data_IF_384472648845
#
_entry.id   IF_384472648845
#
_cell.length_a   1.000
_cell.length_b   1.000
_cell.length_c   1.000
_cell.angle_alpha   90.00
_cell.angle_beta   90.00
_cell.angle_gamma   90.00
#
_symmetry.space_group_name_H-M   'P 1'
#
loop_
_entity.id
_entity.type
_entity.pdbx_description
1 polymer ?
#
# COMPACT_ATOMS: atom_id res chain seq x y z
N UNK A 1 86.91 9.48 138.53
CA UNK A 1 86.99 8.15 137.29
C UNK A 1 85.53 9.41 136.37
N UNK A 2 85.87 9.45 135.35
CA UNK A 2 85.30 10.12 134.31
C UNK A 2 83.91 9.31 134.36
N UNK A 3 82.67 9.84 133.86
CA UNK A 3 81.26 8.85 133.79
C UNK A 3 80.88 8.72 132.14
N UNK A 4 80.80 7.91 132.18
CA UNK A 4 80.55 7.44 130.94
C UNK A 4 79.28 8.01 129.91
N UNK A 5 79.16 8.54 129.09
CA UNK A 5 77.75 9.55 128.49
C UNK A 5 77.83 9.21 127.07
N UNK A 6 76.86 8.63 125.92
CA UNK A 6 77.36 7.76 124.80
C UNK A 6 75.97 8.33 123.64
N UNK A 7 75.70 8.41 122.59
CA UNK A 7 74.53 8.56 121.69
C UNK A 7 74.20 7.08 121.47
N UNK A 8 72.83 6.65 121.38
CA UNK A 8 72.12 5.55 121.02
C UNK A 8 72.76 4.33 120.09
N UNK A 9 72.45 5.35 118.83
CA UNK A 9 72.50 4.65 117.90
C UNK A 9 74.13 4.25 116.84
N UNK A 10 75.08 5.14 117.74
CA UNK A 10 76.53 4.82 117.40
C UNK A 10 77.28 5.26 118.63
N UNK A 11 77.11 5.18 119.32
CA UNK A 11 78.17 5.07 120.44
C UNK A 11 78.70 6.32 120.88
N UNK A 12 78.53 7.65 119.74
CA UNK A 12 79.58 8.36 120.11
C UNK A 12 79.21 9.11 121.52
N UNK A 13 80.29 9.23 121.59
CA UNK A 13 80.45 10.25 123.44
C UNK A 13 80.17 11.53 123.13
N UNK A 14 79.16 11.94 124.60
CA UNK A 14 79.08 12.62 125.30
C UNK A 14 79.42 13.74 126.11
N UNK A 15 79.18 14.96 125.85
CA UNK A 15 79.45 15.55 127.10
C UNK A 15 78.91 14.91 128.31
N UNK A 16 79.59 15.58 129.76
CA UNK A 16 78.48 15.29 131.12
C UNK A 16 78.75 16.47 131.81
N UNK A 17 77.76 16.47 132.40
CA UNK A 17 78.12 17.59 133.81
C UNK A 17 79.34 17.30 134.81
N UNK A 18 79.12 15.95 135.28
CA UNK A 18 79.95 16.00 136.20
C UNK A 18 81.53 15.90 135.70
N UNK A 19 81.92 15.46 134.44
CA UNK A 19 83.09 15.90 134.29
C UNK A 19 83.77 17.00 134.03
N UNK A 20 85.06 16.81 133.80
CA UNK A 20 86.03 18.41 133.53
C UNK A 20 86.02 18.70 132.60
N UNK A 21 85.96 19.94 132.15
CA UNK A 21 85.66 20.45 130.89
C UNK A 21 86.58 19.74 129.68
N UNK A 22 88.40 19.95 130.07
CA UNK A 22 89.04 19.38 129.49
C UNK A 22 88.88 17.74 129.11
N UNK A 23 88.10 16.82 129.65
CA UNK A 23 87.45 15.43 129.38
C UNK A 23 86.46 15.65 128.33
N UNK A 24 85.58 16.25 128.58
CA UNK A 24 84.63 16.85 127.88
C UNK A 24 84.93 17.21 126.39
N UNK A 25 85.89 17.58 126.13
CA UNK A 25 86.79 18.45 124.97
C UNK A 25 87.23 17.40 124.62
N UNK A 26 87.81 16.59 124.73
CA UNK A 26 88.38 15.34 124.43
C UNK A 26 87.21 14.08 123.82
N UNK A 27 86.26 13.98 124.42
CA UNK A 27 84.88 13.17 124.28
C UNK A 27 84.55 13.87 123.02
N UNK A 28 84.21 15.00 122.66
CA UNK A 28 83.74 15.83 121.56
C UNK A 28 84.96 15.51 119.99
N UNK A 29 85.88 15.73 120.93
CA UNK A 29 86.58 15.41 119.40
C UNK A 29 86.57 13.86 118.69
N UNK A 30 86.93 13.26 119.99
CA UNK A 30 86.57 11.48 119.68
C UNK A 30 85.12 11.02 118.93
N UNK A 31 83.97 12.10 119.25
CA UNK A 31 82.80 11.60 118.70
C UNK A 31 83.17 12.29 116.89
N UNK A 32 83.43 13.17 117.06
CA UNK A 32 83.86 14.11 115.86
C UNK A 32 84.43 12.94 114.78
N UNK A 33 85.58 12.85 115.53
CA UNK A 33 86.29 11.52 114.24
C UNK A 33 85.55 10.54 113.78
N UNK A 34 84.58 9.95 115.11
CA UNK A 34 83.85 8.27 114.47
C UNK A 34 82.82 8.75 113.54
N UNK A 35 82.31 10.44 113.72
CA UNK A 35 81.42 10.46 112.72
C UNK A 35 81.66 10.45 111.64
N UNK A 36 83.11 11.04 111.16
CA UNK A 36 83.98 11.18 109.77
C UNK A 36 84.14 10.18 108.99
N UNK A 37 84.48 9.44 109.71
CA UNK A 37 84.82 7.95 109.80
C UNK A 37 83.32 7.15 109.30
N UNK A 38 82.33 7.04 110.09
CA UNK A 38 80.92 6.77 109.72
C UNK A 38 80.43 7.12 108.25
N UNK A 39 80.69 8.52 108.24
CA UNK A 39 80.11 9.29 106.86
C UNK A 39 81.18 8.83 105.23
N UNK A 40 82.52 8.92 105.98
CA UNK A 40 83.24 8.08 104.84
C UNK A 40 83.09 6.70 104.50
N UNK A 41 82.89 6.20 105.14
CA UNK A 41 82.66 4.66 105.12
C UNK A 41 81.10 4.48 103.77
N UNK A 42 80.09 4.99 104.45
CA UNK A 42 78.65 5.23 103.77
C UNK A 42 79.33 6.11 102.14
N UNK A 43 79.91 6.87 102.17
CA UNK A 43 80.32 7.02 101.14
C UNK A 43 80.81 6.27 99.65
N UNK A 44 81.59 5.18 100.63
CA UNK A 44 82.57 4.33 99.94
C UNK A 44 81.54 3.38 99.69
N UNK A 45 80.69 2.95 100.47
CA UNK A 45 79.23 1.89 100.43
C UNK A 45 78.51 1.69 99.41
N UNK A 46 78.23 3.48 98.86
CA UNK A 46 76.91 4.05 98.11
C UNK A 46 78.33 3.90 96.64
N UNK A 47 79.42 4.36 96.78
CA UNK A 47 80.48 4.39 95.81
C UNK A 47 80.07 3.33 94.67
N UNK A 48 80.82 1.71 96.01
CA UNK A 48 80.97 0.75 95.67
C UNK A 48 79.46 0.29 94.70
N UNK A 49 78.21 0.41 95.05
CA UNK A 49 76.96 -0.37 94.91
C UNK A 49 77.08 0.08 93.00
N UNK A 50 77.88 1.26 92.45
CA UNK A 50 77.46 0.73 91.20
C UNK A 50 78.80 0.39 90.70
N UNK A 51 79.76 -0.23 91.22
CA UNK A 51 80.67 -0.92 90.76
C UNK A 51 80.39 -2.86 90.65
N UNK A 52 79.23 -3.08 91.67
CA UNK A 52 79.03 -4.53 91.75
C UNK A 52 78.62 -4.73 90.24
N UNK A 53 78.48 -3.98 88.93
CA UNK A 53 77.29 -4.99 87.96
C UNK A 53 76.27 -5.18 88.20
N UNK A 54 75.37 -4.04 88.06
CA UNK A 54 73.86 -4.96 87.78
C UNK A 54 73.43 -4.96 86.31
N UNK A 55 73.32 -6.08 85.99
CA UNK A 55 72.23 -6.62 84.72
C UNK A 55 70.78 -6.31 84.74
N UNK A 56 70.68 -5.71 83.79
CA UNK A 56 69.16 -5.03 83.69
C UNK A 56 68.35 -6.04 82.56
N UNK A 57 67.31 -6.82 83.52
CA UNK A 57 66.36 -7.64 82.47
C UNK A 57 65.32 -6.73 81.61
N UNK A 58 64.73 -7.06 80.78
CA UNK A 58 63.72 -6.07 79.85
C UNK A 58 62.54 -5.52 80.89
N UNK A 59 62.40 -6.08 81.36
CA UNK A 59 61.48 -6.42 82.20
C UNK A 59 61.78 -5.00 83.43
N UNK A 60 62.87 -4.83 83.73
CA UNK A 60 63.40 -3.31 84.51
C UNK A 60 63.05 -2.28 83.92
N UNK A 61 62.97 -2.14 82.44
CA UNK A 61 62.37 -0.82 81.85
C UNK A 61 60.98 -1.49 81.78
N UNK A 62 60.11 -0.25 82.42
CA UNK A 62 58.66 -0.77 81.95
C UNK A 62 58.17 0.18 80.49
N UNK A 63 57.04 -0.57 80.15
CA UNK A 63 57.27 -0.80 78.48
C UNK A 63 57.83 -0.60 77.31
N UNK A 64 59.18 -1.67 77.99
CA UNK A 64 60.40 -1.67 77.00
C UNK A 64 59.72 -3.28 76.21
N UNK A 65 59.12 -4.37 76.71
CA UNK A 65 58.41 -5.22 76.24
C UNK A 65 57.88 -4.72 75.14
N UNK A 66 56.70 -4.56 75.56
CA UNK A 66 55.47 -3.86 74.83
C UNK A 66 56.32 -2.90 73.29
N UNK A 67 56.95 -2.30 73.58
CA UNK A 67 57.74 -1.22 72.61
C UNK A 67 58.47 -2.50 71.55
N UNK A 68 59.20 -3.29 71.98
CA UNK A 68 59.65 -4.49 71.49
C UNK A 68 58.39 -5.12 70.54
N UNK A 69 57.57 -5.74 70.82
CA UNK A 69 56.69 -6.53 70.76
C UNK A 69 55.93 -5.72 69.39
N UNK A 70 55.85 -4.36 69.35
CA UNK A 70 55.39 -3.55 68.14
C UNK A 70 56.45 -3.46 67.02
N UNK A 71 57.43 -3.94 67.37
CA UNK A 71 58.33 -4.19 65.78
C UNK A 71 58.20 -5.34 65.14
N UNK A 72 58.99 -5.55 63.99
CA UNK A 72 58.97 -6.53 63.32
C UNK A 72 60.26 -7.31 63.37
N UNK A 73 60.31 -8.78 63.10
CA UNK A 73 61.53 -8.98 63.21
C UNK A 73 62.40 -9.09 62.08
N UNK A 74 63.76 -8.94 62.28
CA UNK A 74 64.41 -9.19 60.62
C UNK A 74 64.49 -10.55 59.94
N UNK A 75 64.17 -11.66 60.87
CA UNK A 75 63.61 -12.87 60.47
C UNK A 75 62.24 -13.31 59.34
N UNK A 76 61.83 -12.39 59.45
CA UNK A 76 60.52 -12.17 58.48
C UNK A 76 60.28 -11.20 57.37
N UNK A 77 61.45 -10.37 57.39
CA UNK A 77 61.91 -9.88 56.13
C UNK A 77 61.95 -11.03 54.49
N UNK A 78 60.47 -10.69 53.81
CA UNK A 78 60.81 -11.33 52.66
C UNK A 78 60.32 -13.20 52.77
N UNK A 79 60.23 -13.37 53.99
CA UNK A 79 59.70 -14.70 53.80
C UNK A 79 58.25 -14.80 53.69
N UNK A 80 57.42 -15.89 54.01
CA UNK A 80 55.63 -16.27 54.07
C UNK A 80 55.60 -15.79 55.30
N UNK A 81 54.73 -15.53 55.29
CA UNK A 81 53.81 -14.72 56.77
C UNK A 81 54.41 -13.67 57.56
N UNK A 82 55.38 -13.20 56.53
CA UNK A 82 55.84 -11.67 56.77
C UNK A 82 55.91 -10.45 56.17
N UNK A 83 56.86 -9.49 56.16
CA UNK A 83 56.44 -8.66 55.06
C UNK A 83 57.52 -8.87 54.48
N UNK A 84 56.99 -7.86 52.86
CA UNK A 84 57.76 -7.77 51.54
C UNK A 84 58.92 -6.53 51.98
N UNK A 85 60.13 -7.45 51.58
CA UNK A 85 61.77 -6.49 51.38
C UNK A 85 61.05 -5.38 50.34
N UNK A 86 62.14 -4.29 50.56
CA UNK A 86 62.48 -3.61 49.05
C UNK A 86 63.83 -3.99 48.55
N UNK A 87 64.31 -4.05 47.57
CA UNK A 87 65.09 -4.30 46.73
C UNK A 87 66.05 -2.79 47.00
N UNK A 88 67.38 -2.97 46.23
CA UNK A 88 68.07 -1.46 46.15
C UNK A 88 67.46 -0.44 45.24
N UNK A 89 66.31 -0.41 44.33
CA UNK A 89 65.72 0.49 43.74
C UNK A 89 64.26 0.65 44.35
N UNK A 90 63.96 0.56 45.66
CA UNK A 90 63.28 0.98 46.38
C UNK A 90 61.56 0.07 46.44
N UNK A 91 61.63 -0.83 45.32
CA UNK A 91 60.43 -1.69 45.18
C UNK A 91 60.41 -3.12 45.72
N UNK A 92 59.11 -3.69 45.84
CA UNK A 92 59.13 -4.95 46.10
C UNK A 92 59.70 -5.60 45.32
N UNK A 93 60.89 -6.99 45.40
CA UNK A 93 61.68 -7.52 44.50
C UNK A 93 60.00 -8.36 43.72
N UNK A 94 60.36 -8.71 42.86
CA UNK A 94 59.41 -9.73 41.48
C UNK A 94 58.97 -11.33 42.27
N UNK A 95 60.10 -11.29 43.02
CA UNK A 95 59.69 -13.21 43.62
C UNK A 95 59.11 -12.68 44.74
N UNK A 96 58.66 -11.82 45.59
CA UNK A 96 57.54 -11.46 46.38
C UNK A 96 56.36 -11.16 46.06
N UNK A 97 56.08 -11.16 44.86
CA UNK A 97 54.49 -10.77 44.32
C UNK A 97 53.87 -11.98 43.78
N UNK A 98 52.82 -12.22 43.53
CA UNK A 98 52.06 -13.14 42.81
C UNK A 98 52.15 -13.33 41.44
N UNK A 99 52.32 -14.66 40.67
CA UNK A 99 52.99 -14.73 39.25
C UNK A 99 51.96 -13.88 38.34
N UNK A 100 50.39 -14.27 38.77
CA UNK A 100 49.56 -13.48 38.35
C UNK A 100 49.86 -11.92 37.70
N UNK A 101 50.43 -11.21 38.86
CA UNK A 101 50.57 -10.31 38.74
C UNK A 101 51.70 -9.35 37.15
N UNK A 102 52.26 -10.28 37.14
CA UNK A 102 53.63 -10.58 35.72
C UNK A 102 52.52 -11.05 34.45
N UNK A 103 51.51 -11.32 34.72
CA UNK A 103 50.95 -11.60 32.95
C UNK A 103 49.72 -10.48 32.79
N UNK A 104 49.38 -9.58 33.78
CA UNK A 104 48.30 -8.67 33.40
C UNK A 104 48.67 -7.47 31.88
N UNK A 105 47.81 -7.56 31.27
CA UNK A 105 47.63 -6.64 30.20
C UNK A 105 47.59 -5.10 30.87
N UNK A 106 48.70 -4.72 29.95
CA UNK A 106 49.35 -3.15 30.49
C UNK A 106 49.13 -2.19 29.25
N UNK A 107 48.02 -1.65 28.92
CA UNK A 107 47.96 -0.22 28.08
C UNK A 107 48.95 0.19 27.63
N UNK A 108 49.04 0.50 26.66
CA UNK A 108 50.57 1.18 26.09
C UNK A 108 49.83 2.13 25.23
N UNK A 109 48.67 2.45 24.63
CA UNK A 109 47.87 3.22 23.93
C UNK A 109 47.37 2.73 22.52
N UNK A 110 46.86 4.07 21.79
CA UNK A 110 46.23 3.66 20.41
C UNK A 110 47.49 3.23 19.30
N UNK A 111 47.41 2.53 18.28
CA UNK A 111 48.49 2.65 17.68
C UNK A 111 47.69 2.44 16.27
N UNK A 112 48.32 3.32 15.08
CA UNK A 112 48.42 3.34 13.90
C UNK A 112 49.00 2.52 13.28
N UNK A 113 48.62 0.99 12.75
CA UNK A 113 49.18 0.32 12.08
C UNK A 113 49.46 0.31 10.64
N UNK A 114 49.18 1.69 10.05
CA UNK A 114 49.40 2.32 8.58
C UNK A 114 51.00 2.35 8.70
N UNK A 115 51.26 2.80 9.59
CA UNK A 115 52.96 4.39 9.38
C UNK A 115 53.43 3.24 11.28
N UNK A 116 52.71 2.82 11.74
CA UNK A 116 53.77 2.17 12.62
C UNK A 116 53.69 3.08 14.03
N UNK A 117 52.86 3.72 14.14
CA UNK A 117 53.10 5.11 15.36
C UNK A 117 51.83 4.53 16.78
N UNK A 118 51.92 4.83 17.70
CA UNK A 118 53.76 4.76 18.17
C UNK A 118 55.00 3.36 18.07
N UNK A 119 56.12 3.27 17.44
CA UNK A 119 56.72 1.95 17.22
C UNK A 119 56.42 0.88 18.10
N UNK A 120 56.03 -0.14 18.01
CA UNK A 120 56.26 -1.51 18.84
C UNK A 120 57.34 -1.54 18.91
N UNK A 121 58.23 -2.14 20.03
CA UNK A 121 59.32 -2.81 20.03
C UNK A 121 59.37 -3.84 19.57
N UNK A 122 60.63 -4.75 19.59
CA UNK A 122 60.47 -6.01 19.36
C UNK A 122 60.30 -6.77 20.82
N UNK A 123 59.48 -8.02 20.62
CA UNK A 123 58.82 -8.49 21.77
C UNK A 123 60.19 -8.96 22.63
N UNK A 124 59.70 -8.74 24.51
CA UNK A 124 61.13 -8.86 25.03
C UNK A 124 60.59 -9.28 26.23
N UNK A 125 60.96 -9.86 27.39
CA UNK A 125 60.14 -10.06 28.86
C UNK A 125 59.98 -8.84 29.53
N UNK A 126 60.92 -7.84 29.21
CA UNK A 126 60.13 -6.56 29.94
C UNK A 126 59.63 -5.69 29.07
N UNK A 127 58.20 -5.93 28.08
CA UNK A 127 57.31 -5.91 27.50
C UNK A 127 56.13 -6.77 27.52
N UNK A 128 56.06 -7.67 28.42
CA UNK A 128 55.38 -8.98 28.51
C UNK A 128 54.38 -8.08 29.23
N UNK A 129 52.95 -8.64 28.27
CA UNK A 129 51.69 -7.96 28.64
C UNK A 129 51.30 -6.64 28.04
N UNK A 130 52.48 -6.01 27.68
CA UNK A 130 51.88 -4.59 26.62
C UNK A 130 51.12 -4.84 25.77
N UNK A 131 49.70 -4.18 26.11
CA UNK A 131 48.91 -3.85 24.72
C UNK A 131 48.59 -2.59 23.89
N UNK A 132 48.92 -2.65 22.36
CA UNK A 132 48.28 -1.14 21.89
C UNK A 132 46.96 -1.88 21.15
N UNK A 133 45.77 -0.85 21.21
CA UNK A 133 44.79 -0.85 20.00
C UNK A 133 44.81 -0.10 18.73
N UNK A 134 44.51 -1.02 17.91
CA UNK A 134 44.64 -0.32 16.70
C UNK A 134 43.50 0.45 16.37
N UNK A 135 43.90 1.90 16.39
CA UNK A 135 42.99 2.98 16.09
C UNK A 135 43.04 3.23 14.14
N UNK A 136 43.76 3.04 13.47
CA UNK A 136 44.01 2.95 11.76
C UNK A 136 44.64 1.77 11.59
N UNK A 137 43.52 1.38 10.64
CA UNK A 137 44.28 0.21 9.99
C UNK A 137 45.19 -0.42 9.42
N UNK A 138 45.80 -1.38 9.14
CA UNK A 138 47.14 -1.19 8.16
C UNK A 138 47.95 -2.53 8.12
N UNK A 139 48.93 -2.22 7.48
CA UNK A 139 49.85 -3.29 7.03
C UNK A 139 51.10 -3.69 7.70
N UNK A 140 51.66 -3.25 8.71
CA UNK A 140 52.86 -3.07 9.40
C UNK A 140 53.24 -4.31 10.06
N UNK A 141 53.92 -4.62 10.08
CA UNK A 141 54.51 -6.12 10.69
C UNK A 141 55.15 -6.12 11.92
N UNK A 142 54.02 -6.54 13.03
CA UNK A 142 54.25 -6.61 14.07
C UNK A 142 54.47 -8.59 14.70
N UNK A 143 55.43 -8.98 14.87
CA UNK A 143 55.39 -10.65 14.93
C UNK A 143 55.45 -11.52 14.37
N UNK A 144 55.51 -11.01 12.97
CA UNK A 144 54.96 -11.82 11.60
C UNK A 144 53.29 -11.29 11.11
N UNK A 145 52.71 -10.37 12.04
CA UNK A 145 51.24 -10.19 11.73
C UNK A 145 50.85 -8.72 11.08
N UNK A 146 50.89 -8.61 9.73
CA UNK A 146 50.83 -7.76 8.74
C UNK A 146 48.68 -7.39 8.03
N UNK A 147 48.18 -7.70 8.82
CA UNK A 147 46.81 -7.54 8.78
C UNK A 147 45.90 -7.30 9.75
N UNK A 148 46.19 -5.70 9.92
CA UNK A 148 45.50 -5.00 11.22
C UNK A 148 44.27 -4.28 11.10
N UNK A 149 43.10 -4.35 11.36
CA UNK A 149 42.04 -4.18 11.43
C UNK A 149 41.61 -2.52 12.99
N UNK A 150 41.47 -1.69 12.50
CA UNK A 150 41.05 -0.81 13.67
C UNK A 150 40.01 -1.72 14.24
N UNK A 151 40.44 -1.31 15.76
CA UNK A 151 39.77 -1.96 17.52
C UNK A 151 40.29 -3.56 17.39
N UNK A 152 41.52 -4.23 16.72
CA UNK A 152 42.37 -4.84 17.02
C UNK A 152 43.36 -4.95 17.85
N UNK A 153 43.78 -5.67 18.75
CA UNK A 153 44.77 -5.50 19.68
C UNK A 153 45.96 -6.36 19.28
N UNK A 154 47.90 -5.54 19.21
CA UNK A 154 48.61 -6.26 19.38
C UNK A 154 48.93 -6.35 20.78
N UNK A 155 49.42 -7.62 20.99
CA UNK A 155 49.59 -7.80 22.56
C UNK A 155 51.28 -8.60 23.01
N UNK A 156 51.90 -8.38 23.36
CA UNK A 156 53.02 -8.80 23.68
C UNK A 156 53.36 -10.25 25.00
N UNK A 157 53.27 -11.31 24.31
CA UNK A 157 53.70 -12.29 25.65
C UNK A 157 55.37 -12.40 25.99
N UNK A 158 55.84 -11.48 25.81
CA UNK A 158 57.41 -11.33 26.18
C UNK A 158 58.50 -12.09 25.40
N UNK A 159 57.85 -12.88 24.03
CA UNK A 159 58.81 -13.41 23.40
C UNK A 159 58.20 -12.90 21.77
N UNK A 160 57.11 -12.65 21.61
CA UNK A 160 56.68 -12.57 20.14
C UNK A 160 55.64 -11.44 20.76
N UNK A 161 54.96 -10.62 19.78
CA UNK A 161 53.48 -10.15 19.59
C UNK A 161 52.44 -10.93 18.80
N UNK A 162 51.30 -11.04 19.63
CA UNK A 162 50.08 -11.86 19.27
C UNK A 162 48.91 -10.48 18.22
N UNK A 163 48.29 -11.13 17.70
CA UNK A 163 47.11 -10.03 17.46
C UNK A 163 45.77 -10.89 18.28
N UNK A 164 45.23 -9.60 19.18
CA UNK A 164 43.77 -10.51 19.33
C UNK A 164 42.91 -9.61 17.92
N UNK A 165 41.97 -10.71 17.32
CA UNK A 165 41.29 -10.33 16.23
C UNK A 165 40.18 -9.83 16.86
N UNK A 166 39.85 -8.46 16.71
CA UNK A 166 38.61 -8.17 17.29
C UNK A 166 37.52 -7.25 16.69
N UNK A 167 37.73 -7.83 15.16
CA UNK A 167 36.63 -7.17 14.02
C UNK A 167 36.27 -8.47 13.06
N UNK A 168 35.46 -8.98 13.52
CA UNK A 168 34.49 -9.92 12.69
C UNK A 168 33.35 -8.84 11.90
N UNK A 169 34.01 -9.23 10.48
CA UNK A 169 33.38 -8.64 9.55
C UNK A 169 31.72 -9.53 9.36
N UNK A 170 30.78 -8.91 8.84
CA UNK A 170 29.37 -9.97 8.98
C UNK A 170 30.07 -10.94 7.43
N UNK A 171 30.35 -12.24 7.81
CA UNK A 171 30.95 -12.98 6.54
C UNK A 171 29.80 -13.40 5.47
N UNK A 172 28.99 -13.23 5.78
CA UNK A 172 27.55 -13.08 4.59
C UNK A 172 26.07 -12.69 4.62
N UNK A 173 25.68 -11.35 3.68
CA UNK A 173 24.29 -11.28 3.48
C UNK A 173 24.27 -11.07 1.90
N UNK A 174 23.24 -12.00 1.45
CA UNK A 174 22.89 -12.03 0.20
C UNK A 174 24.59 -11.81 -0.78
N UNK A 175 25.28 -12.35 -0.49
CA UNK A 175 26.73 -12.56 -0.84
C UNK A 175 27.39 -11.24 -0.73
N UNK A 176 27.20 -10.03 0.19
CA UNK A 176 27.89 -8.89 0.78
C UNK A 176 28.24 -9.48 1.81
N UNK A 177 29.20 -8.45 2.18
CA UNK A 177 30.20 -8.45 3.14
C UNK A 177 31.06 -7.25 3.71
N UNK A 178 31.39 -7.71 5.27
CA UNK A 178 31.74 -6.32 5.91
C UNK A 178 30.50 -5.01 5.85
N UNK A 179 30.65 -3.94 5.98
CA UNK A 179 29.78 -2.72 6.34
C UNK A 179 28.48 -2.62 5.11
N UNK A 180 27.30 -3.11 5.09
CA UNK A 180 26.06 -3.20 4.34
C UNK A 180 24.90 -2.29 4.23
N UNK A 181 24.98 -1.51 3.39
CA UNK A 181 24.31 -0.49 3.39
C UNK A 181 22.97 -0.61 2.85
N UNK A 182 21.76 -0.09 3.17
CA UNK A 182 20.52 -0.10 2.28
C UNK A 182 20.46 -0.72 0.74
N UNK A 183 21.59 0.42 0.41
CA UNK A 183 21.42 0.62 -1.57
C UNK A 183 22.32 -0.84 -1.66
N UNK A 184 23.45 -1.11 -1.42
CA UNK A 184 23.79 -2.87 -1.69
C UNK A 184 22.82 -3.75 -1.10
N UNK A 185 22.53 -3.95 -0.05
CA UNK A 185 21.46 -4.82 0.09
C UNK A 185 19.82 -5.01 -0.84
N UNK A 186 20.05 -3.60 -1.09
CA UNK A 186 18.57 -3.74 -1.91
C UNK A 186 19.13 -4.30 -3.78
N UNK A 187 20.26 -3.53 -3.90
CA UNK A 187 20.69 -4.18 -5.48
C UNK A 187 20.92 -5.86 -5.55
N UNK A 188 21.50 -6.46 -4.11
CA UNK A 188 22.08 -7.67 -4.20
C UNK A 188 20.67 -8.72 -3.72
N UNK A 189 19.76 -8.41 -2.79
CA UNK A 189 18.62 -9.07 -3.18
C UNK A 189 17.33 -9.49 -4.18
N UNK A 190 18.09 -8.13 -5.33
CA UNK A 190 17.33 -8.66 -6.44
C UNK A 190 15.77 -8.06 -6.61
N UNK A 191 15.45 -7.69 -5.68
CA UNK A 191 14.06 -7.69 -5.23
C UNK A 191 13.04 -6.80 -6.49
N UNK A 192 12.25 -7.79 -7.17
CA UNK A 192 11.69 -7.24 -8.04
C UNK A 192 9.80 -7.35 -7.19
N UNK A 193 8.59 -6.25 -8.16
CA UNK A 193 7.63 -6.34 -7.62
C UNK A 193 6.97 -7.70 -7.79
N UNK A 194 7.42 -8.79 -8.51
CA UNK A 194 7.09 -10.30 -8.46
C UNK A 194 7.19 -10.82 -7.24
N UNK A 195 8.46 -10.92 -6.49
CA UNK A 195 8.73 -10.97 -5.49
C UNK A 195 7.88 -10.88 -3.92
N UNK A 196 7.47 -9.89 -4.22
CA UNK A 196 6.32 -9.78 -3.42
C UNK A 196 5.01 -9.84 -3.47
N UNK A 197 4.66 -11.33 -2.93
CA UNK A 197 3.31 -11.48 -2.81
C UNK A 197 1.97 -10.59 -2.65
N UNK A 198 1.33 -10.11 -3.63
CA UNK A 198 0.00 -9.78 -3.45
C UNK A 198 0.17 -8.03 -4.10
N UNK A 199 1.86 -7.50 -4.21
CA UNK A 199 1.67 -6.30 -4.63
C UNK A 199 1.20 -5.77 -6.18
N UNK A 200 0.45 -6.51 -6.91
CA UNK A 200 -0.17 -6.33 -8.12
C UNK A 200 -1.22 -6.85 -7.44
N UNK A 201 -2.21 -7.13 -6.11
CA UNK A 201 -3.45 -7.29 -6.45
C UNK A 201 -4.51 -5.77 -6.35
N UNK A 202 -5.36 -5.81 -7.00
CA UNK A 202 -6.20 -4.57 -7.28
C UNK A 202 -6.82 -4.12 -5.50
N UNK A 203 -6.81 -4.98 -3.99
CA UNK A 203 -6.63 -4.76 -2.80
C UNK A 203 -5.96 -3.67 -2.63
N UNK A 204 -4.78 -3.48 -3.45
CA UNK A 204 -3.43 -2.52 -2.63
C UNK A 204 -3.57 -1.34 -3.43
N UNK A 205 -4.85 -1.46 -4.25
CA UNK A 205 -5.32 -0.05 -4.83
C UNK A 205 -5.65 0.66 -3.17
N UNK A 206 -5.13 1.44 -2.34
CA UNK A 206 -5.99 1.81 -1.30
C UNK A 206 -5.93 3.80 -1.60
N UNK A 207 -5.47 3.81 -2.62
CA UNK A 207 -6.01 5.60 -3.44
C UNK A 207 -5.82 5.75 -5.02
N UNK A 208 -6.38 6.73 -5.32
CA UNK A 208 -5.85 6.97 -6.66
C UNK A 208 -6.79 7.00 -7.55
N UNK A 209 -6.36 7.31 -8.79
CA UNK A 209 -7.24 6.92 -10.13
C UNK A 209 -6.63 5.64 -10.86
N UNK A 210 -6.59 4.96 -11.47
CA UNK A 210 -6.27 3.99 -12.90
C UNK A 210 -6.08 4.89 -14.02
N UNK A 211 -4.85 5.26 -14.64
CA UNK A 211 -4.57 6.06 -15.91
C UNK A 211 -5.80 4.98 -17.14
N UNK A 212 -6.34 5.63 -17.68
CA UNK A 212 -7.00 4.74 -18.66
C UNK A 212 -6.08 3.59 -19.67
N UNK A 213 -4.59 3.86 -20.14
CA UNK A 213 -4.00 2.96 -20.44
C UNK A 213 -3.90 1.84 -19.67
N UNK A 214 -4.23 1.79 -18.75
CA UNK A 214 -4.24 0.25 -17.84
C UNK A 214 -5.68 -0.42 -17.85
N UNK A 215 -6.88 0.05 -18.37
CA UNK A 215 -8.10 -0.20 -19.04
C UNK A 215 -8.04 -1.31 -20.37
N UNK A 216 -8.45 -2.46 -20.51
CA UNK A 216 -8.54 -2.96 -21.85
C UNK A 216 -9.03 -1.95 -22.89
N UNK A 217 -8.39 -1.95 -24.10
CA UNK A 217 -8.44 -0.99 -25.07
C UNK A 217 -10.30 -0.60 -25.41
N UNK A 218 -11.01 -2.07 -25.68
CA UNK A 218 -12.35 -1.86 -25.56
C UNK A 218 -13.20 -0.52 -24.49
N UNK A 219 -12.19 -0.32 -23.52
CA UNK A 219 -13.23 0.48 -22.41
C UNK A 219 -12.53 1.91 -22.34
N UNK A 220 -11.46 2.18 -23.09
CA UNK A 220 -10.17 3.35 -23.32
C UNK A 220 -10.80 4.37 -23.53
N UNK A 221 -10.43 5.47 -23.75
CA UNK A 221 -10.97 6.67 -24.37
C UNK A 221 -11.29 6.66 -25.75
N UNK A 222 -11.22 5.89 -26.53
CA UNK A 222 -11.32 5.86 -28.03
C UNK A 222 -12.03 4.35 -28.05
N UNK A 223 -12.74 4.29 -29.02
CA UNK A 223 -13.72 3.03 -28.90
C UNK A 223 -12.16 1.99 -30.10
N UNK A 224 -12.80 0.63 -29.77
CA UNK A 224 -11.49 -0.54 -30.33
C UNK A 224 -11.66 -0.86 -31.94
N UNK A 225 -11.07 -1.14 -31.99
CA UNK A 225 -10.67 -0.73 -33.61
C UNK A 225 -11.18 -2.48 -34.30
N UNK A 226 -12.29 -2.65 -34.78
CA UNK A 226 -12.07 -4.28 -35.22
C UNK A 226 -12.45 -4.32 -36.85
N UNK A 227 -11.76 -5.32 -37.13
CA UNK A 227 -12.29 -5.95 -38.92
C UNK A 227 -13.52 -6.94 -38.46
N UNK A 228 -13.70 -7.63 -37.86
CA UNK A 228 -15.12 -8.61 -37.79
C UNK A 228 -16.03 -7.94 -36.52
N UNK A 229 -17.00 -7.52 -36.48
CA UNK A 229 -18.27 -7.50 -35.86
C UNK A 229 -18.63 -8.54 -34.75
N UNK A 230 -18.38 -9.93 -35.54
CA UNK A 230 -18.40 -11.42 -34.86
C UNK A 230 -17.18 -11.32 -33.84
N UNK A 231 -16.26 -10.88 -33.60
CA UNK A 231 -14.91 -11.07 -32.38
C UNK A 231 -15.79 -10.01 -31.51
N UNK A 232 -16.63 -9.44 -31.82
CA UNK A 232 -16.48 -7.82 -30.68
C UNK A 232 -17.37 -8.53 -29.35
N UNK A 233 -16.82 -10.03 -28.60
CA UNK A 233 -18.04 -10.20 -27.56
C UNK A 233 -17.85 -10.04 -26.24
N UNK A 234 -16.67 -9.44 -26.27
CA UNK A 234 -16.41 -8.77 -24.48
C UNK A 234 -17.34 -7.19 -24.26
N UNK A 235 -17.84 -6.98 -23.02
CA UNK A 235 -18.69 -6.34 -23.03
C UNK A 235 -17.64 -4.48 -23.43
N UNK A 236 -17.87 -3.53 -24.13
CA UNK A 236 -17.33 -2.06 -24.31
C UNK A 236 -17.48 -1.90 -25.85
N UNK A 237 -16.57 -1.00 -26.05
CA UNK A 237 -17.45 -0.12 -27.35
C UNK A 237 -15.76 -0.23 -28.72
N UNK A 238 -16.43 -0.29 -29.48
CA UNK A 238 -15.95 -0.82 -30.75
C UNK A 238 -16.01 0.32 -31.82
N UNK A 239 -15.44 0.04 -33.03
CA UNK A 239 -15.27 1.02 -34.18
C UNK A 239 -14.24 0.23 -35.45
N UNK A 240 -15.25 0.39 -36.74
CA UNK A 240 -14.32 0.49 -37.71
C UNK A 240 -15.65 0.39 -39.12
N UNK A 241 -14.35 0.45 -40.14
CA UNK A 241 -14.94 0.67 -41.73
C UNK A 241 -14.89 -0.63 -42.35
N UNK A 242 -15.98 -0.44 -42.72
CA UNK A 242 -15.67 -2.55 -43.62
C UNK A 242 -15.86 -3.37 -43.34
N UNK A 243 -16.31 -3.43 -41.77
CA UNK A 243 -16.27 -4.35 -41.01
C UNK A 243 -17.21 -5.47 -41.47
N UNK A 244 -16.27 -6.71 -41.20
CA UNK A 244 -17.09 -7.95 -41.63
C UNK A 244 -18.02 -8.28 -40.97
N UNK A 245 -19.54 -9.07 -41.10
CA UNK A 245 -20.46 -8.93 -40.10
C UNK A 245 -21.33 -8.00 -39.56
N UNK A 246 -20.65 -6.44 -39.97
CA UNK A 246 -21.41 -5.22 -39.94
C UNK A 246 -22.91 -4.93 -40.37
N UNK A 247 -23.50 -4.23 -40.24
CA UNK A 247 -25.11 -4.58 -41.10
C UNK A 247 -24.48 -3.62 -42.80
N UNK A 248 -23.56 -2.97 -42.85
CA UNK A 248 -23.12 -2.54 -44.01
C UNK A 248 -21.52 -2.74 -44.42
N UNK A 249 -20.77 -2.34 -45.91
CA UNK A 249 -19.58 -1.89 -45.33
C UNK A 249 -19.38 -0.26 -45.27
N UNK A 250 -20.09 0.55 -44.33
CA UNK A 250 -20.12 1.68 -43.62
C UNK A 250 -18.92 2.04 -42.49
N UNK A 251 -18.66 3.37 -42.00
CA UNK A 251 -18.03 2.91 -40.66
C UNK A 251 -19.46 2.92 -39.94
N UNK A 252 -19.21 2.47 -38.73
CA UNK A 252 -19.78 1.92 -37.28
C UNK A 252 -19.31 1.95 -35.89
N UNK A 253 -20.06 2.68 -35.01
CA UNK A 253 -19.56 2.82 -33.57
C UNK A 253 -20.23 1.09 -33.40
N UNK A 254 -19.32 -0.14 -32.42
CA UNK A 254 -20.31 -1.03 -32.51
C UNK A 254 -20.56 -0.79 -30.68
N UNK A 255 -21.16 -1.21 -29.70
CA UNK A 255 -21.90 -1.43 -28.65
C UNK A 255 -22.02 -2.92 -28.38
N UNK A 256 -20.99 -3.41 -27.18
CA UNK A 256 -21.51 -4.94 -27.35
C UNK A 256 -22.03 -4.92 -25.64
N UNK A 257 -22.98 -5.70 -25.18
CA UNK A 257 -23.31 -5.96 -23.98
C UNK A 257 -23.47 -7.44 -24.11
N UNK A 258 -22.58 -7.87 -23.18
CA UNK A 258 -22.88 -9.34 -22.89
C UNK A 258 -23.16 -9.63 -21.41
N UNK A 259 -24.11 -11.30 -21.59
CA UNK A 259 -24.74 -11.85 -20.51
C UNK A 259 -23.77 -12.52 -20.35
N UNK A 260 -23.19 -13.73 -21.51
CA UNK A 260 -22.10 -14.70 -21.15
C UNK A 260 -21.62 -14.48 -22.55
N UNK A 261 -20.01 -14.30 -22.67
CA UNK A 261 -19.22 -14.36 -23.68
C UNK A 261 -19.00 -15.64 -24.44
N UNK A 262 -19.62 -15.98 -26.03
CA UNK A 262 -19.33 -16.62 -26.87
C UNK A 262 -21.17 -17.16 -26.91
N UNK A 263 -21.91 -16.88 -25.99
CA UNK A 263 -23.48 -17.77 -26.12
C UNK A 263 -24.15 -16.45 -26.16
N UNK A 264 -24.51 -15.55 -25.40
CA UNK A 264 -25.30 -14.74 -25.21
C UNK A 264 -25.10 -12.95 -24.87
N UNK A 265 -25.33 -12.33 -26.18
CA UNK A 265 -25.38 -11.04 -26.27
C UNK A 265 -25.87 -10.12 -27.10
N UNK A 266 -25.94 -8.57 -27.05
CA UNK A 266 -26.51 -7.81 -27.90
C UNK A 266 -25.50 -7.19 -28.46
N UNK A 267 -25.19 -6.31 -29.73
CA UNK A 267 -24.89 -5.68 -30.14
C UNK A 267 -26.03 -4.43 -30.93
N UNK A 268 -25.31 -3.29 -30.55
CA UNK A 268 -26.09 -1.98 -30.94
C UNK A 268 -24.73 -1.56 -32.28
N UNK A 269 -25.10 -1.42 -33.46
CA UNK A 269 -24.08 -0.68 -34.51
C UNK A 269 -24.97 0.74 -34.54
N UNK A 270 -24.01 2.04 -34.20
CA UNK A 270 -24.16 3.58 -34.22
C UNK A 270 -23.44 3.88 -35.66
N UNK A 271 -24.25 4.31 -36.71
CA UNK A 271 -23.77 4.97 -37.56
C UNK A 271 -22.69 6.33 -37.60
N UNK A 272 -21.55 6.58 -37.78
CA UNK A 272 -20.79 7.81 -37.82
C UNK A 272 -21.04 8.62 -38.38
N UNK A 273 -21.21 8.18 -39.81
CA UNK A 273 -20.95 9.49 -40.68
C UNK A 273 -22.29 9.55 -41.44
N UNK A 274 -23.42 8.70 -41.29
CA UNK A 274 -24.38 8.39 -41.98
C UNK A 274 -25.84 8.60 -41.61
N UNK A 275 -25.38 8.99 -40.49
CA UNK A 275 -26.74 9.55 -39.32
C UNK A 275 -27.18 10.64 -39.83
N UNK A 276 -28.67 11.19 -39.55
CA UNK A 276 -29.17 12.64 -39.96
C UNK A 276 -30.71 12.59 -39.17
N UNK A 277 -31.20 13.98 -38.79
CA UNK A 277 -32.30 14.09 -38.43
C UNK A 277 -33.53 13.44 -38.87
N UNK A 278 -33.03 13.26 -40.18
CA UNK A 278 -34.54 12.28 -40.57
C UNK A 278 -34.59 10.48 -40.72
N UNK A 279 -33.19 10.17 -40.27
CA UNK A 279 -33.25 8.61 -40.16
C UNK A 279 -31.64 8.43 -39.73
N UNK A 280 -32.14 7.34 -38.06
CA UNK A 280 -31.14 7.70 -36.88
C UNK A 280 -30.25 6.02 -37.25
N UNK A 281 -30.55 5.24 -38.34
CA UNK A 281 -29.84 4.12 -39.17
C UNK A 281 -29.46 3.35 -38.16
N UNK A 282 -29.73 3.40 -36.92
CA UNK A 282 -28.69 2.55 -35.76
C UNK A 282 -29.73 1.07 -35.92
N UNK A 283 -28.72 -0.19 -35.75
CA UNK A 283 -29.12 -1.30 -36.23
C UNK A 283 -28.93 -2.47 -34.88
N UNK A 284 -29.29 -3.19 -34.36
CA UNK A 284 -29.16 -4.40 -33.70
C UNK A 284 -29.20 -5.50 -34.17
N UNK A 285 -28.25 -5.96 -33.27
CA UNK A 285 -27.91 -8.02 -33.61
C UNK A 285 -28.21 -8.14 -32.20
N UNK A 286 -28.84 -9.71 -32.15
CA UNK A 286 -28.66 -10.52 -30.90
C UNK A 286 -28.14 -11.81 -31.22
N UNK A 287 -26.78 -12.37 -29.90
CA UNK A 287 -26.41 -13.42 -30.39
C UNK A 287 -27.14 -14.50 -29.17
N UNK A 288 -27.79 -15.59 -29.38
CA UNK A 288 -28.67 -16.61 -28.91
C UNK A 288 -27.83 -18.01 -28.50
N UNK A 289 -27.57 -18.20 -27.69
CA UNK A 289 -26.80 -19.44 -27.90
C UNK A 289 -26.18 -19.93 -28.73
N UNK A 290 -25.19 -18.58 -28.69
CA UNK A 290 -23.58 -18.92 -29.62
C UNK A 290 -24.19 -18.54 -31.22
N UNK A 291 -25.56 -18.34 -32.11
CA UNK A 291 -25.54 -18.10 -33.20
C UNK A 291 -26.12 -16.84 -32.92
N UNK A 292 -25.39 -16.26 -33.91
CA UNK A 292 -25.93 -14.43 -34.16
C UNK A 292 -27.39 -14.61 -35.42
N UNK A 293 -28.32 -13.67 -34.38
CA UNK A 293 -29.35 -13.35 -35.51
C UNK A 293 -28.80 -12.18 -36.59
N UNK A 294 -29.57 -11.44 -37.38
CA UNK A 294 -29.52 -10.98 -38.54
C UNK A 294 -29.70 -9.59 -37.33
N UNK A 295 -29.04 -8.29 -38.45
CA UNK A 295 -29.09 -6.97 -38.13
C UNK A 295 -30.46 -6.39 -38.57
N UNK A 296 -31.14 -5.98 -37.57
CA UNK A 296 -32.73 -5.16 -37.73
C UNK A 296 -32.50 -4.01 -37.24
N UNK A 297 -33.29 -2.99 -38.15
CA UNK A 297 -33.47 -1.57 -37.71
C UNK A 297 -33.97 -1.02 -36.44
N UNK A 298 -33.10 -0.22 -35.42
CA UNK A 298 -33.67 0.33 -34.19
C UNK A 298 -33.97 1.99 -34.93
N UNK A 299 -35.65 1.99 -34.37
CA UNK A 299 -36.54 3.13 -34.51
C UNK A 299 -36.11 3.98 -33.35
N UNK A 300 -35.16 5.58 -33.18
CA UNK A 300 -35.28 6.03 -32.12
C UNK A 300 -35.55 7.52 -32.19
N UNK A 301 -35.72 7.97 -33.67
CA UNK A 301 -36.03 9.40 -34.30
C UNK A 301 -37.42 9.69 -34.27
N UNK A 302 -37.88 10.50 -33.99
CA UNK A 302 -39.17 11.21 -33.90
C UNK A 302 -40.42 11.22 -35.20
N UNK A 303 -38.85 11.68 -36.63
CA UNK A 303 -39.08 11.78 -38.10
C UNK A 303 -39.11 10.69 -38.42
N UNK A 304 -38.44 9.65 -38.22
CA UNK A 304 -38.99 7.91 -38.32
C UNK A 304 -39.84 7.03 -38.37
N UNK A 305 -40.70 7.64 -37.04
CA UNK A 305 -41.83 7.65 -36.21
C UNK A 305 -43.07 8.22 -36.90
N UNK A 306 -42.99 9.67 -37.36
CA UNK A 306 -43.50 10.10 -38.18
C UNK A 306 -44.02 9.73 -39.52
N UNK A 307 -43.20 9.32 -40.04
CA UNK A 307 -42.58 8.52 -41.41
C UNK A 307 -43.63 7.37 -41.61
N UNK A 308 -43.49 6.30 -40.65
CA UNK A 308 -44.50 5.27 -40.23
C UNK A 308 -46.14 5.72 -40.26
N UNK A 309 -46.19 6.90 -39.14
CA UNK A 309 -47.68 7.29 -38.38
C UNK A 309 -48.50 7.89 -39.81
N UNK A 310 -47.70 8.85 -40.82
CA UNK A 310 -47.86 9.31 -42.20
C UNK A 310 -48.52 8.45 -43.02
N UNK A 311 -47.72 6.93 -43.25
CA UNK A 311 -48.42 6.04 -44.20
C UNK A 311 -49.67 5.34 -43.59
N UNK A 312 -49.53 5.22 -42.44
CA UNK A 312 -50.97 4.54 -42.04
C UNK A 312 -51.98 5.69 -41.86
N UNK A 313 -51.53 7.03 -41.45
CA UNK A 313 -53.01 8.09 -41.75
C UNK A 313 -53.21 8.09 -43.53
N UNK A 314 -52.29 8.10 -44.02
CA UNK A 314 -52.12 7.87 -45.81
C UNK A 314 -53.28 6.84 -46.19
N UNK A 315 -53.02 5.63 -45.31
CA UNK A 315 -54.36 4.33 -45.45
C UNK A 315 -55.37 4.54 -44.95
N UNK A 316 -55.60 5.83 -44.00
CA UNK A 316 -56.82 6.55 -43.04
C UNK A 316 -57.41 7.77 -43.81
N UNK A 317 -56.84 8.20 -44.52
CA UNK A 317 -57.24 9.72 -45.43
C UNK A 317 -58.13 9.74 -46.71
N UNK A 318 -58.79 8.80 -47.02
CA UNK A 318 -59.99 8.29 -47.65
C UNK A 318 -61.06 9.25 -47.70
N UNK A 319 -60.63 10.36 -46.54
CA UNK A 319 -62.39 10.80 -46.19
C UNK A 319 -62.05 12.14 -45.45
N UNK A 320 -60.91 12.87 -46.07
CA UNK A 320 -61.04 14.32 -45.41
C UNK A 320 -61.42 15.02 -46.56
N UNK A 321 -61.89 15.07 -47.23
CA UNK A 321 -62.61 15.69 -48.58
C UNK A 321 -63.27 14.95 -49.07
N UNK A 322 -64.58 15.09 -49.70
CA UNK A 322 -65.48 14.58 -49.88
C UNK A 322 -65.13 14.11 -51.35
N UNK A 323 -65.96 12.74 -51.72
CA UNK A 323 -65.14 11.98 -52.63
C UNK A 323 -65.66 12.35 -53.77
N UNK A 324 -64.30 12.58 -54.48
CA UNK A 324 -64.58 13.30 -55.79
C UNK A 324 -63.49 12.13 -57.02
N UNK A 325 -64.68 12.22 -57.84
CA UNK A 325 -63.77 11.45 -58.92
C UNK A 325 -63.32 12.28 -60.46
N UNK A 326 -62.73 12.66 -60.73
CA UNK A 326 -61.76 13.48 -61.93
C UNK A 326 -62.79 13.24 -63.33
N UNK A 327 -63.37 11.91 -63.61
CA UNK A 327 -64.47 11.52 -63.97
C UNK A 327 -65.31 10.51 -64.10
N UNK A 328 -66.96 10.71 -65.13
CA UNK A 328 -67.96 10.05 -64.44
C UNK A 328 -67.45 8.94 -65.68
N UNK A 329 -68.12 7.62 -65.03
CA UNK A 329 -67.96 6.73 -66.45
C UNK A 329 -69.53 6.68 -67.47
N UNK A 330 -69.23 7.12 -68.72
CA UNK A 330 -70.40 7.18 -69.69
C UNK A 330 -70.75 5.91 -70.06
N UNK A 331 -71.75 5.55 -69.66
CA UNK A 331 -72.16 3.67 -70.04
C UNK A 331 -73.30 4.05 -71.68
N UNK A 332 -73.23 5.10 -71.95
CA UNK A 332 -73.56 4.84 -73.36
C UNK A 332 -75.25 5.63 -73.66
N UNK A 333 -75.39 5.51 -74.87
CA UNK A 333 -77.24 5.94 -75.21
C UNK A 333 -77.86 3.97 -74.71
N UNK A 334 -78.51 3.77 -74.57
CA UNK A 334 -79.48 3.20 -73.66
C UNK A 334 -81.10 3.14 -74.90
N UNK A 335 -81.27 2.23 -75.60
CA UNK A 335 -82.85 2.63 -76.30
C UNK A 335 -83.50 1.49 -76.43
N UNK A 336 -83.07 -0.07 -76.01
CA UNK A 336 -84.09 -1.09 -75.38
C UNK A 336 -82.87 -1.98 -74.45
N UNK A 337 -83.79 -3.47 -74.58
CA UNK A 337 -82.62 -4.13 -73.33
C UNK A 337 -82.72 -3.76 -71.66
N UNK A 338 -81.56 -4.51 -71.36
CA UNK A 338 -81.45 -4.38 -69.53
C UNK A 338 -80.12 -3.50 -69.67
N UNK A 339 -80.37 -2.58 -68.73
CA UNK A 339 -79.05 -2.25 -68.35
C UNK A 339 -79.18 -2.33 -66.73
N UNK A 340 -77.71 -2.68 -66.19
CA UNK A 340 -77.19 -2.78 -64.89
C UNK A 340 -76.35 -2.70 -64.25
N UNK A 341 -75.95 -1.34 -63.57
CA UNK A 341 -74.80 -0.34 -63.35
C UNK A 341 -74.08 -1.34 -62.36
N UNK A 342 -72.70 -1.54 -62.70
CA UNK A 342 -72.03 -1.68 -61.35
C UNK A 342 -71.00 -0.66 -61.06
N UNK A 343 -70.43 -1.01 -59.70
CA UNK A 343 -69.55 -0.47 -59.08
C UNK A 343 -68.07 0.06 -59.97
N UNK A 344 -67.78 -1.31 -60.85
CA UNK A 344 -66.47 -1.30 -61.49
C UNK A 344 -66.19 -0.45 -62.46
N UNK A 345 -65.32 0.19 -62.22
CA UNK A 345 -64.80 1.45 -63.34
C UNK A 345 -65.77 3.05 -62.32
N UNK A 346 -66.57 3.30 -61.79
CA UNK A 346 -66.36 4.31 -60.75
C UNK A 346 -68.45 4.34 -60.37
N UNK A 347 -68.22 5.02 -59.36
CA UNK A 347 -70.42 5.36 -58.88
C UNK A 347 -70.33 6.32 -59.89
N UNK A 348 -69.39 7.31 -59.82
CA UNK A 348 -70.38 8.51 -60.84
C UNK A 348 -70.53 8.47 -61.79
N UNK A 349 -71.69 7.98 -62.81
CA UNK A 349 -72.27 7.58 -64.27
C UNK A 349 -73.11 8.05 -64.99
N UNK A 350 -73.34 8.07 -66.21
CA UNK A 350 -74.18 9.23 -67.20
C UNK A 350 -74.31 8.05 -68.25
N UNK A 351 -75.84 8.31 -68.54
CA UNK A 351 -76.59 7.58 -69.51
C UNK A 351 -77.15 8.47 -70.60
N UNK A 352 -77.35 8.46 -71.72
CA UNK A 352 -78.13 8.80 -72.81
C UNK A 352 -79.25 8.11 -72.27
N UNK A 353 -81.10 8.06 -72.95
CA UNK A 353 -82.21 7.76 -72.59
C UNK A 353 -82.43 8.07 -73.96
N UNK A 354 -82.40 6.59 -75.02
CA UNK A 354 -82.85 7.05 -76.33
C UNK A 354 -83.69 5.84 -76.95
N UNK A 355 -84.49 5.34 -75.62
CA UNK A 355 -85.51 4.15 -76.08
C UNK A 355 -86.31 3.85 -75.00
N UNK A 356 -86.90 3.10 -75.48
CA UNK A 356 -87.63 2.01 -73.82
C UNK A 356 -86.73 0.95 -73.69
N UNK A 357 -86.28 1.22 -72.03
CA UNK A 357 -85.30 -0.01 -71.59
C UNK A 357 -85.76 -0.49 -70.37
N UNK A 358 -84.99 -1.47 -70.16
CA UNK A 358 -85.58 -1.90 -68.51
C UNK A 358 -83.73 -1.80 -67.64
N UNK A 359 -84.27 -1.13 -66.28
CA UNK A 359 -83.34 -0.99 -65.72
C UNK A 359 -83.14 -1.96 -64.64
N UNK A 360 -82.31 -2.45 -64.22
CA UNK A 360 -81.57 -3.87 -63.30
C UNK A 360 -81.44 -3.25 -62.34
N UNK A 361 -81.05 -3.27 -60.78
CA UNK A 361 -80.37 -3.55 -60.22
C UNK A 361 -79.18 -4.66 -59.92
N UNK A 362 -78.07 -3.99 -59.65
CA UNK A 362 -76.42 -4.96 -59.93
C UNK A 362 -77.36 -6.56 -59.14
N UNK A 363 -76.88 -7.42 -60.42
CA UNK A 363 -76.97 -9.05 -59.97
C UNK A 363 -76.32 -9.32 -58.35
N UNK A 364 -74.83 -8.53 -58.20
CA UNK A 364 -73.64 -9.04 -57.34
C UNK A 364 -74.28 -8.84 -56.34
N UNK A 365 -74.13 -10.13 -55.10
CA UNK A 365 -74.65 -9.67 -53.76
C UNK A 365 -73.18 -9.35 -52.48
N UNK A 366 -72.50 -9.18 -53.36
CA UNK A 366 -71.32 -9.99 -51.94
C UNK A 366 -71.10 -7.71 -51.44
N UNK A 367 -71.10 -6.82 -52.19
CA UNK A 367 -70.86 -5.88 -52.15
C UNK A 367 -71.41 -4.76 -52.30
N UNK A 368 -71.35 -4.06 -51.07
CA UNK A 368 -72.06 -2.68 -50.51
C UNK A 368 -71.46 -1.47 -51.26
N UNK A 369 -71.98 -0.84 -51.65
CA UNK A 369 -71.93 0.72 -52.80
C UNK A 369 -73.05 1.51 -52.28
N UNK A 370 -73.05 2.71 -52.55
CA UNK A 370 -73.42 4.10 -53.09
C UNK A 370 -73.29 4.12 -54.97
N UNK A 371 -73.80 4.52 -55.39
CA UNK A 371 -74.11 5.25 -56.99
C UNK A 371 -74.96 6.07 -57.70
N UNK A 372 -74.38 7.14 -58.20
CA UNK A 372 -75.27 8.15 -59.10
C UNK A 372 -74.95 8.09 -60.30
N UNK A 373 -76.51 7.84 -61.08
CA UNK A 373 -76.78 7.82 -62.79
C UNK A 373 -77.21 8.97 -62.80
N UNK A 374 -76.80 9.64 -63.75
CA UNK A 374 -76.90 10.65 -64.46
C UNK A 374 -77.85 10.23 -66.01
N UNK A 375 -79.04 10.42 -66.04
CA UNK A 375 -80.17 10.01 -66.54
C UNK A 375 -80.09 11.23 -68.03
N UNK A 376 -79.94 11.11 -68.75
CA UNK A 376 -80.45 12.53 -69.71
C UNK A 376 -81.29 12.03 -71.12
N UNK A 377 -82.55 12.72 -71.14
CA UNK A 377 -83.50 12.21 -72.55
C UNK A 377 -83.06 12.67 -73.55
N UNK A 378 -82.74 11.93 -74.56
CA UNK A 378 -82.16 12.04 -75.99
C UNK A 378 -83.85 12.21 -76.52
N UNK A 379 -83.94 12.44 -78.40
CA UNK A 379 -84.84 12.39 -78.96
C UNK A 379 -85.53 11.53 -79.07
N UNK A 380 -84.82 10.57 -78.57
CA UNK A 380 -85.76 8.83 -78.69
C UNK A 380 -85.81 8.75 -77.40
N UNK A 381 -86.47 8.93 -76.29
CA UNK A 381 -86.16 8.66 -74.94
C UNK A 381 -87.51 7.77 -74.78
N UNK A 382 -87.24 6.90 -74.12
CA UNK A 382 -88.71 5.66 -73.41
C UNK A 382 -88.89 5.26 -72.16
N UNK A 383 -89.64 4.87 -71.79
CA UNK A 383 -90.13 4.74 -70.74
C UNK A 383 -88.70 3.71 -69.81
N UNK A 384 -88.65 4.05 -69.06
CA UNK A 384 -87.44 2.72 -67.94
C UNK A 384 -88.57 2.49 -67.05
N UNK A 385 -88.35 1.33 -67.01
CA UNK A 385 -88.57 0.66 -66.00
C UNK A 385 -87.45 -0.34 -65.38
N UNK A 386 -87.70 -0.53 -64.17
CA UNK A 386 -87.20 -1.24 -62.60
C UNK A 386 -87.35 -2.59 -62.38
N UNK A 387 -86.00 -3.15 -61.91
CA UNK A 387 -86.25 -4.59 -61.59
C UNK A 387 -85.09 -5.14 -60.64
N UNK A 388 -85.64 -5.69 -59.84
CA UNK A 388 -84.44 -6.11 -58.68
C UNK A 388 -84.14 -5.23 -57.43
N UNK A 389 -84.71 -4.03 -58.01
CA UNK A 389 -84.83 -2.94 -56.00
C UNK A 389 -85.82 -3.39 -55.30
N UNK A 390 -85.05 -3.36 -54.43
CA UNK A 390 -86.17 -2.94 -52.76
C UNK A 390 -86.91 -2.17 -52.73
N UNK A 391 -86.44 -1.11 -53.07
CA UNK A 391 -87.39 0.05 -53.18
C UNK A 391 -87.08 1.11 -54.72
N UNK A 392 -88.40 1.69 -54.92
CA UNK A 392 -87.88 2.73 -56.04
C UNK A 392 -88.57 4.23 -55.63
N UNK A 393 -88.10 4.96 -55.18
CA UNK A 393 -88.44 6.45 -54.53
C UNK A 393 -87.92 7.60 -55.44
N UNK A 394 -89.14 8.97 -55.22
CA UNK A 394 -88.21 10.06 -55.89
C UNK A 394 -89.42 10.65 -56.75
N UNK A 395 -88.37 10.98 -57.54
CA UNK A 395 -89.95 11.81 -58.86
C UNK A 395 -89.75 10.89 -60.40
N UNK A 396 -90.99 11.29 -60.71
CA UNK A 396 -91.27 10.28 -61.95
C UNK A 396 -90.65 10.47 -63.22
N UNK A 397 -89.59 9.51 -63.48
CA UNK A 397 -88.96 9.57 -64.92
C UNK A 397 -89.51 9.90 -65.94
N UNK A 398 -89.76 11.11 -66.31
CA UNK A 398 -90.57 11.51 -67.94
C UNK A 398 -89.66 11.07 -69.16
N UNK A 399 -90.31 11.35 -70.12
CA UNK A 399 -89.24 10.95 -71.46
C UNK A 399 -89.15 12.12 -72.50
N UNK A 400 -89.42 13.40 -71.65
CA UNK A 400 -89.47 14.20 -72.27
C UNK A 400 -87.87 14.64 -73.00
N UNK A 401 -87.56 15.26 -74.17
CA UNK A 401 -86.09 15.60 -74.64
C UNK A 401 -85.20 16.75 -73.40
N UNK A 402 -84.53 16.23 -73.20
CA UNK A 402 -83.20 17.33 -72.32
C UNK A 402 -83.45 17.05 -70.78
N UNK A 403 -84.80 16.65 -70.51
CA UNK A 403 -84.83 16.43 -68.81
C UNK A 403 -83.88 15.55 -68.44
N UNK A 404 -83.17 15.95 -67.39
CA UNK A 404 -82.08 15.09 -66.31
C UNK A 404 -82.46 14.76 -65.12
N UNK A 405 -81.92 13.10 -64.85
CA UNK A 405 -81.97 12.55 -63.27
C UNK A 405 -80.89 11.98 -62.71
N UNK A 406 -80.84 12.48 -61.65
CA UNK A 406 -80.18 11.99 -60.85
C UNK A 406 -80.60 10.99 -60.09
N UNK A 407 -79.97 9.47 -60.09
CA UNK A 407 -80.62 8.40 -59.57
C UNK A 407 -79.78 7.65 -58.84
N UNK A 408 -79.65 7.91 -57.52
CA UNK A 408 -79.00 7.60 -56.28
C UNK A 408 -79.21 5.93 -56.08
N UNK A 409 -78.48 5.26 -56.20
CA UNK A 409 -78.55 4.16 -55.54
C UNK A 409 -77.77 3.25 -54.78
N UNK A 410 -78.84 2.90 -53.51
CA UNK A 410 -77.84 2.49 -52.20
C UNK A 410 -77.92 0.76 -52.16
N UNK A 411 -76.73 0.21 -52.09
CA UNK A 411 -76.77 -1.46 -52.11
C UNK A 411 -75.91 -1.44 -50.43
N UNK A 412 -76.67 -2.47 -49.59
CA UNK A 412 -76.15 -3.50 -48.53
C UNK A 412 -76.81 -4.66 -48.19
N UNK A 413 -75.33 -5.64 -48.10
CA UNK A 413 -76.23 -6.66 -48.06
C UNK A 413 -77.48 -6.75 -49.55
N UNK A 414 -78.83 -7.40 -48.82
CA UNK A 414 -79.90 -8.11 -49.51
C UNK A 414 -80.64 -6.88 -50.11
N UNK A 415 -80.53 -5.57 -49.48
CA UNK A 415 -81.28 -4.40 -49.96
C UNK A 415 -80.44 -3.44 -50.87
N UNK A 416 -81.65 -3.15 -51.84
CA UNK A 416 -81.30 -2.60 -53.01
C UNK A 416 -82.51 -1.10 -53.23
N UNK A 417 -81.56 -0.32 -53.08
CA UNK A 417 -82.84 0.80 -53.27
C UNK A 417 -82.40 2.14 -54.10
N UNK A 418 -82.86 2.22 -54.94
CA UNK A 418 -83.27 3.89 -55.69
C UNK A 418 -84.00 4.95 -55.20
N UNK A 419 -83.36 5.93 -55.47
CA UNK A 419 -83.71 7.42 -55.12
C UNK A 419 -83.63 8.28 -56.37
N UNK A 420 -85.29 8.93 -57.34
CA UNK A 420 -84.39 9.33 -58.00
C UNK A 420 -85.38 10.91 -57.88
N UNK A 421 -83.99 11.85 -58.81
CA UNK A 421 -84.53 13.18 -58.58
C UNK A 421 -84.44 13.72 -60.03
N UNK A 422 -85.53 15.08 -60.02
CA UNK A 422 -85.71 15.56 -61.31
C UNK A 422 -84.74 16.85 -60.89
N UNK A 423 -83.97 16.98 -62.50
CA UNK A 423 -82.46 18.21 -62.23
C UNK A 423 -83.17 19.21 -63.07
N UNK A 424 -84.63 19.02 -63.47
CA UNK A 424 -85.17 20.37 -64.39
C UNK A 424 -86.02 21.00 -63.83
#
# INVERSE_FOLDING_TARGET
>A
MTTENTTANRGYQLPFADNELAVDVLRLISAFSAIDVDVANMLVSIGQRSLVGHTHVIADTTGLQAALDSKQDESEKGNANGYASLGADGKVPAAQLPTTLFGSLNYQGDWNANTNTPTIPAAALGNKGWYFMVSTAGASNVGGITDWKVGDWAVSDGAKWVKIDNTDAVSSVAGLVGVITAASLKTALGLTVADVSGANNAASLTTGTLADARLPARLGLTCLQITDANTATANGWYMGSNVANAPSAAWWLIETITHIEGLWLIQTAYPFTTMTAASGGIQRRIRTNGAWGAWFSVIDHAAELDARYLRLAADNLALAAGFSQASFVNDGTKSSGTYAPTPAGGNMRAINNGGAFGWAADGNASTAYTMVVAVTNAAGAGAITFSGFTAITGDPLTTTVGHVFMCSIVKIGGYKAINIQAMQ
#
